data_IF_348543201636
#
_entry.id   IF_348543201636
#
_cell.length_a   1.000
_cell.length_b   1.000
_cell.length_c   1.000
_cell.angle_alpha   90.00
_cell.angle_beta   90.00
_cell.angle_gamma   90.00
#
_symmetry.space_group_name_H-M   'P 1'
#
loop_
_entity.id
_entity.type
_entity.pdbx_description
1 polymer ?
#
# COMPACT_ATOMS: atom_id res chain seq x y z
N UNK A 1 -7.98 -4.06 -8.63
CA UNK A 1 -7.17 -4.66 -7.71
C UNK A 1 -6.44 -5.65 -7.86
N UNK A 2 -5.32 -5.36 -8.19
CA UNK A 2 -4.54 -6.36 -8.96
C UNK A 2 -3.98 -7.50 -7.86
N UNK A 3 -4.83 -8.75 -8.10
CA UNK A 3 -4.10 -9.72 -6.95
C UNK A 3 -2.88 -10.38 -7.81
N UNK A 4 -1.80 -9.83 -7.20
CA UNK A 4 -0.27 -10.60 -7.25
C UNK A 4 -0.90 -12.31 -6.97
N UNK A 5 -0.93 -13.02 -7.38
CA UNK A 5 -0.56 -14.25 -7.24
C UNK A 5 0.94 -14.48 -7.49
N UNK A 6 1.48 -14.48 -6.02
CA UNK A 6 2.61 -14.36 -5.88
C UNK A 6 3.47 -15.72 -6.41
N UNK A 7 2.65 -16.76 -7.08
CA UNK A 7 2.55 -17.78 -7.63
C UNK A 7 3.46 -17.49 -8.85
N UNK A 8 3.40 -16.53 -9.55
CA UNK A 8 3.34 -16.23 -11.06
C UNK A 8 5.64 -16.26 -11.15
N UNK A 9 5.91 -15.68 -9.80
CA UNK A 9 7.19 -15.32 -9.86
C UNK A 9 8.25 -16.77 -9.64
N UNK A 10 7.19 -17.60 -8.80
CA UNK A 10 7.58 -19.31 -8.53
C UNK A 10 7.50 -20.23 -9.05
N UNK A 11 7.62 -20.41 -10.43
CA UNK A 11 7.36 -22.09 -11.08
C UNK A 11 7.43 -22.73 -10.15
N UNK A 12 6.19 -24.00 -9.70
CA UNK A 12 6.01 -24.33 -9.02
C UNK A 12 6.84 -24.82 -7.58
N UNK A 13 6.87 -24.18 -6.63
CA UNK A 13 7.15 -24.26 -5.77
C UNK A 13 6.48 -24.51 -4.45
N UNK A 14 6.45 -25.97 -4.18
CA UNK A 14 5.34 -26.29 -3.14
C UNK A 14 5.60 -25.76 -1.70
N UNK A 15 4.68 -25.05 -0.94
CA UNK A 15 4.47 -24.81 0.53
C UNK A 15 5.32 -25.02 1.11
N UNK A 16 5.72 -26.24 0.89
CA UNK A 16 7.02 -26.81 2.13
C UNK A 16 8.40 -26.51 2.36
N UNK A 17 8.92 -25.75 1.17
CA UNK A 17 10.28 -25.27 1.40
C UNK A 17 10.75 -24.30 1.47
N UNK A 18 9.85 -23.06 1.95
CA UNK A 18 9.63 -21.65 2.38
C UNK A 18 10.75 -22.01 3.40
N UNK A 19 11.38 -20.66 4.16
CA UNK A 19 11.76 -20.88 5.27
C UNK A 19 11.02 -19.99 6.37
N UNK A 20 9.94 -19.30 5.67
CA UNK A 20 8.96 -18.76 6.19
C UNK A 20 7.80 -18.47 6.37
N UNK A 21 6.82 -18.19 7.01
CA UNK A 21 5.39 -18.19 6.68
C UNK A 21 4.88 -16.92 5.84
N UNK A 22 4.36 -17.18 4.66
CA UNK A 22 3.70 -15.79 3.99
C UNK A 22 2.63 -14.96 4.57
N UNK A 23 2.54 -14.20 4.79
CA UNK A 23 1.15 -13.34 5.42
C UNK A 23 -0.14 -13.16 4.41
N UNK A 24 -0.91 -13.62 4.84
CA UNK A 24 -2.20 -13.37 3.67
C UNK A 24 -2.76 -12.40 4.69
N UNK A 25 -2.54 -11.13 3.80
CA UNK A 25 -3.19 -10.02 3.62
C UNK A 25 -4.51 -9.55 2.77
N UNK A 26 -5.11 -8.53 2.80
CA UNK A 26 -6.07 -7.99 1.88
C UNK A 26 -6.16 -6.72 2.58
N UNK A 27 -6.61 -5.15 1.90
CA UNK A 27 -7.36 -4.43 2.09
C UNK A 27 -8.77 -4.72 2.29
N UNK A 28 -9.00 -3.66 3.14
CA UNK A 28 -10.84 -3.62 3.21
C UNK A 28 -11.89 -3.32 2.25
N UNK A 29 -12.83 -3.76 1.78
CA UNK A 29 -13.85 -3.24 0.97
C UNK A 29 -14.07 -1.57 1.36
N UNK A 30 -13.86 -0.86 0.40
CA UNK A 30 -14.18 0.40 0.25
C UNK A 30 -14.96 0.87 -0.39
N UNK A 31 -16.19 2.12 -0.41
CA UNK A 31 -17.12 2.40 -1.28
C UNK A 31 -16.99 3.77 -0.78
N UNK A 32 -17.66 4.67 -1.87
CA UNK A 32 -18.51 5.98 -1.78
C UNK A 32 -19.94 5.86 -1.57
N UNK A 33 -20.20 6.82 -0.10
CA UNK A 33 -21.41 6.80 -0.09
C UNK A 33 -22.58 8.33 -0.12
N UNK A 34 -23.10 8.99 -0.57
CA UNK A 34 -23.62 9.75 -0.56
C UNK A 34 -25.04 10.05 0.00
N UNK A 35 -25.07 11.02 1.11
CA UNK A 35 -26.07 11.86 1.37
C UNK A 35 -27.01 12.49 1.04
N UNK A 36 -28.57 12.07 0.94
CA UNK A 36 -29.39 13.09 0.32
C UNK A 36 -29.76 14.19 1.49
N UNK A 37 -29.38 15.94 0.77
CA UNK A 37 -30.19 16.54 1.43
C UNK A 37 -31.66 16.61 1.58
N UNK A 38 -32.12 17.23 3.09
CA UNK A 38 -33.71 17.57 3.03
C UNK A 38 -33.78 18.46 2.22
N UNK A 39 -33.93 18.78 1.12
CA UNK A 39 -34.12 19.83 -0.04
C UNK A 39 -35.56 20.03 -0.37
N UNK A 40 -36.31 20.84 -0.06
CA UNK A 40 -37.29 21.20 -0.16
C UNK A 40 -38.06 20.54 -1.80
N UNK A 41 -38.57 20.50 -2.37
CA UNK A 41 -38.95 20.31 -4.10
C UNK A 41 -39.54 21.34 -4.59
N UNK A 42 -38.38 21.82 -5.28
CA UNK A 42 -38.28 22.82 -6.29
C UNK A 42 -36.65 22.30 -7.03
N UNK A 43 -37.04 21.68 -8.11
CA UNK A 43 -36.11 21.69 -9.38
C UNK A 43 -35.03 20.16 -9.60
N UNK A 44 -35.33 19.62 -10.10
CA UNK A 44 -34.73 19.05 -11.28
C UNK A 44 -33.21 18.62 -10.93
N UNK A 45 -32.80 18.89 -9.67
CA UNK A 45 -31.32 17.86 -9.69
C UNK A 45 -31.19 17.47 -7.84
N UNK A 46 -30.47 16.15 -8.49
CA UNK A 46 -30.42 15.39 -7.27
C UNK A 46 -29.12 15.87 -6.38
N UNK A 47 -29.80 17.00 -5.69
CA UNK A 47 -28.66 17.84 -4.67
C UNK A 47 -28.10 16.74 -3.58
N UNK A 48 -26.96 16.29 -3.61
CA UNK A 48 -26.37 15.39 -2.32
C UNK A 48 -25.70 16.43 -1.54
N UNK A 49 -25.79 16.35 -0.47
CA UNK A 49 -25.46 17.24 0.72
C UNK A 49 -23.79 17.07 1.34
N UNK A 50 -23.45 15.34 1.19
CA UNK A 50 -21.95 15.21 1.82
C UNK A 50 -21.65 13.57 0.92
N UNK A 51 -20.27 13.54 0.69
CA UNK A 51 -19.85 12.25 0.24
C UNK A 51 -19.10 12.18 1.48
N UNK A 52 -19.32 10.48 1.32
CA UNK A 52 -18.46 9.77 2.72
C UNK A 52 -17.56 8.36 2.36
N UNK A 53 -16.85 7.93 2.91
CA UNK A 53 -15.88 6.77 2.20
C UNK A 53 -15.86 6.04 3.64
N UNK A 54 -17.00 5.30 2.67
CA UNK A 54 -17.33 3.51 4.15
C UNK A 54 -16.12 2.44 3.97
N UNK A 55 -16.50 1.95 4.87
CA UNK A 55 -15.06 0.73 4.65
C UNK A 55 -15.60 -0.26 5.74
N UNK A 56 -15.24 -1.88 5.23
CA UNK A 56 -15.20 -2.62 5.99
C UNK A 56 -14.80 -2.78 7.42
N UNK A 57 -15.84 -2.75 8.08
CA UNK A 57 -15.76 -3.09 9.40
C UNK A 57 -14.22 -3.95 10.17
N UNK A 58 -13.33 -3.30 10.16
CA UNK A 58 -11.84 -4.25 11.26
C UNK A 58 -12.37 -4.80 12.73
N UNK A 59 -12.37 -5.85 12.93
CA UNK A 59 -12.35 -6.68 14.03
C UNK A 59 -11.78 -5.65 15.27
N UNK A 60 -12.20 -5.18 16.06
CA UNK A 60 -11.67 -4.58 17.58
C UNK A 60 -11.00 -5.47 18.18
N UNK A 61 -11.15 -6.51 18.07
CA UNK A 61 -10.71 -7.46 19.39
C UNK A 61 -9.26 -7.70 19.01
N UNK A 62 -8.49 -7.57 17.92
CA UNK A 62 -7.40 -7.62 17.41
C UNK A 62 -6.74 -5.98 17.38
N UNK A 63 -4.86 -5.92 17.86
CA UNK A 63 -4.87 -4.67 17.64
C UNK A 63 -4.98 -4.03 16.38
N UNK A 64 -5.31 -2.89 16.36
CA UNK A 64 -4.76 -1.83 14.83
C UNK A 64 -3.44 -1.72 15.20
N UNK A 65 -2.25 -1.64 14.29
CA UNK A 65 -1.11 -2.00 13.75
C UNK A 65 -0.57 -1.25 12.70
N UNK A 66 0.38 0.16 12.98
CA UNK A 66 0.90 0.56 11.58
C UNK A 66 2.00 -0.11 11.19
N UNK A 67 2.47 -0.78 10.64
CA UNK A 67 3.07 -1.33 10.02
C UNK A 67 4.04 -0.90 9.48
N UNK A 68 4.01 0.12 8.30
CA UNK A 68 4.99 1.05 7.94
C UNK A 68 4.32 2.78 7.73
N UNK A 69 5.69 3.70 7.90
CA UNK A 69 5.03 4.76 7.36
C UNK A 69 4.66 5.54 6.09
N UNK A 70 4.21 5.81 5.53
CA UNK A 70 4.57 6.85 4.44
C UNK A 70 5.13 7.73 4.27
N UNK A 71 6.77 7.76 5.29
CA UNK A 71 7.74 8.72 5.23
C UNK A 71 8.76 7.39 4.95
N UNK A 72 8.83 6.42 5.68
CA UNK A 72 9.86 5.51 5.54
C UNK A 72 9.63 4.32 4.78
N UNK A 73 10.58 3.42 4.34
CA UNK A 73 10.44 2.45 3.55
C UNK A 73 11.13 1.16 4.42
N UNK A 74 11.24 0.86 6.26
CA UNK A 74 11.44 0.15 6.64
C UNK A 74 9.79 -0.42 7.84
N UNK A 75 10.16 -1.21 8.47
CA UNK A 75 9.39 -1.55 9.63
C UNK A 75 9.01 -0.56 10.62
N UNK A 76 7.96 -0.16 10.97
CA UNK A 76 7.84 1.11 12.10
C UNK A 76 7.72 0.21 13.53
N UNK A 77 7.72 -1.34 13.59
CA UNK A 77 8.36 -2.20 14.64
C UNK A 77 9.61 -2.86 14.57
N UNK A 78 9.38 -2.90 16.01
CA UNK A 78 10.87 -3.56 16.50
C UNK A 78 10.65 -4.71 16.54
N UNK A 79 11.90 -5.64 16.27
CA UNK A 79 12.15 -7.05 15.50
C UNK A 79 11.50 -8.25 17.12
N UNK A 80 10.97 -7.60 18.27
CA UNK A 80 10.04 -8.40 19.30
C UNK A 80 8.90 -8.08 19.23
N UNK A 81 8.46 -6.74 18.65
CA UNK A 81 6.99 -6.37 18.73
C UNK A 81 6.00 -7.66 17.46
N UNK A 82 4.58 -7.66 18.14
CA UNK A 82 3.81 -8.84 17.20
C UNK A 82 3.65 -7.98 15.74
N UNK A 83 3.87 -8.31 14.57
CA UNK A 83 3.44 -7.88 13.27
C UNK A 83 5.01 -7.03 12.92
N UNK A 84 6.07 -8.08 13.33
CA UNK A 84 7.65 -7.44 12.60
C UNK A 84 7.48 -8.05 11.45
N UNK A 85 7.02 -9.13 11.35
CA UNK A 85 7.26 -10.56 9.93
C UNK A 85 6.11 -9.76 9.30
N UNK A 86 5.00 -9.27 9.64
CA UNK A 86 4.22 -8.89 8.83
C UNK A 86 5.00 -7.45 8.03
N UNK A 87 5.62 -6.39 8.72
CA UNK A 87 6.09 -5.21 7.97
C UNK A 87 7.19 -5.47 7.24
N UNK A 88 8.11 -6.74 7.77
CA UNK A 88 9.47 -6.77 6.52
C UNK A 88 8.86 -7.63 5.02
N UNK A 89 7.39 -8.62 5.27
CA UNK A 89 6.63 -8.38 4.20
C UNK A 89 6.02 -7.74 3.52
N UNK A 90 5.34 -6.52 4.16
CA UNK A 90 4.99 -5.79 3.45
C UNK A 90 6.19 -4.69 2.53
N UNK A 91 7.31 -4.49 3.29
CA UNK A 91 8.30 -3.58 2.85
C UNK A 91 8.88 -4.61 1.34
N UNK A 92 8.89 -5.56 1.56
CA UNK A 92 9.09 -7.11 0.11
C UNK A 92 8.04 -6.43 -0.80
N UNK A 93 7.08 -6.64 -0.30
CA UNK A 93 5.99 -6.28 -1.16
C UNK A 93 6.39 -4.62 -1.73
N UNK A 94 6.80 -3.79 -1.36
CA UNK A 94 7.03 -2.55 -1.59
C UNK A 94 7.88 -2.11 -2.56
N UNK A 95 9.34 -3.21 -2.41
CA UNK A 95 10.20 -3.39 -2.95
C UNK A 95 9.74 -3.99 -4.27
N UNK A 96 8.97 -5.66 -4.62
CA UNK A 96 8.22 -5.75 -5.75
C UNK A 96 7.57 -5.07 -7.03
N UNK A 97 6.88 -3.43 -6.34
CA UNK A 97 6.15 -2.94 -6.75
C UNK A 97 7.08 -1.59 -7.56
N UNK A 98 7.77 -1.03 -6.42
CA UNK A 98 8.70 -0.58 -7.00
C UNK A 98 9.28 -0.85 -8.12
N UNK A 99 10.14 -2.27 -8.45
CA UNK A 99 10.74 -2.68 -9.44
C UNK A 99 9.73 -2.76 -10.78
N UNK A 100 8.45 -3.73 -10.36
CA UNK A 100 7.73 -3.60 -11.58
C UNK A 100 7.10 -2.78 -12.20
N UNK A 101 6.96 -1.82 -11.62
CA UNK A 101 6.82 -0.77 -12.27
C UNK A 101 7.57 0.27 -12.41
N UNK A 102 8.97 -0.13 -12.67
CA UNK A 102 9.98 0.76 -13.46
C UNK A 102 10.73 1.55 -12.40
N UNK A 103 10.37 1.79 -11.07
CA UNK A 103 10.80 3.08 -10.32
C UNK A 103 9.61 4.25 -10.36
N UNK A 104 8.31 3.87 -10.67
CA UNK A 104 7.51 4.94 -10.66
C UNK A 104 6.25 5.20 -9.76
N UNK A 105 5.83 3.63 -8.90
CA UNK A 105 4.94 3.52 -7.91
C UNK A 105 5.27 2.61 -6.63
N UNK A 106 5.06 2.50 -5.95
CA UNK A 106 4.94 1.89 -4.86
C UNK A 106 3.26 1.96 -3.68
N UNK A 107 3.33 0.79 -3.01
CA UNK A 107 2.43 1.33 -1.48
C UNK A 107 2.69 1.50 -0.47
N UNK A 108 2.71 2.46 0.65
CA UNK A 108 3.21 2.58 1.93
C UNK A 108 1.95 3.23 2.56
N UNK A 109 2.33 3.33 3.84
CA UNK A 109 1.25 3.54 5.04
C UNK A 109 0.43 2.88 5.10
N UNK A 110 1.28 1.03 5.21
CA UNK A 110 0.20 0.29 5.48
C UNK A 110 -0.15 0.12 6.80
N UNK A 111 -1.27 -0.46 7.50
CA UNK A 111 -1.89 -0.11 8.65
C UNK A 111 -2.96 -1.18 8.47
N UNK A 112 -3.43 -1.54 9.84
CA UNK A 112 -4.82 -2.66 9.47
C UNK A 112 -4.75 -3.81 10.92
N UNK A 113 -5.49 -4.58 11.32
CA UNK A 113 -5.63 -5.53 12.33
C UNK A 113 -5.64 -6.58 11.75
N UNK A 114 -5.21 -7.50 11.97
CA UNK A 114 -5.47 -9.35 11.29
C UNK A 114 -4.69 -9.52 10.19
N UNK A 115 -5.51 -9.80 9.23
CA UNK A 115 -5.43 -10.26 8.09
C UNK A 115 -5.81 -9.44 7.23
N UNK A 116 -6.87 -7.83 7.49
CA UNK A 116 -6.95 -6.82 6.88
C UNK A 116 -6.31 -5.47 7.16
N UNK A 117 -5.88 -4.93 5.59
CA UNK A 117 -5.27 -3.64 5.77
C UNK A 117 -6.61 -2.53 5.15
N UNK A 118 -6.38 -1.24 5.63
CA UNK A 118 -6.64 0.13 5.66
C UNK A 118 -5.97 1.40 4.95
N UNK A 119 -6.37 1.94 4.23
CA UNK A 119 -5.92 3.19 4.24
C UNK A 119 -4.45 3.40 3.63
N UNK A 120 -3.72 2.82 2.99
CA UNK A 120 -2.85 2.79 2.44
C UNK A 120 -2.40 3.99 1.53
N UNK A 121 -1.42 4.30 1.56
CA UNK A 121 -0.88 5.30 0.55
C UNK A 121 -0.08 5.07 -0.69
N UNK A 122 -0.40 5.43 -1.94
CA UNK A 122 0.22 5.39 -2.96
C UNK A 122 0.97 6.86 -3.25
N UNK A 123 2.31 6.00 -3.08
CA UNK A 123 3.67 6.43 -3.49
C UNK A 123 4.14 6.70 -5.01
N UNK A 124 4.43 8.09 -5.60
CA UNK A 124 4.69 7.96 -7.50
C UNK A 124 5.65 9.05 -7.40
N UNK A 125 5.96 8.69 -8.41
CA UNK A 125 7.45 9.63 -9.10
C UNK A 125 7.37 11.04 -9.36
N UNK A 126 7.86 11.76 -8.40
CA UNK A 126 7.21 12.77 -8.53
C UNK A 126 7.23 13.71 -10.59
N UNK A 127 7.90 13.32 -11.05
CA UNK A 127 8.42 13.74 -12.57
C UNK A 127 7.24 13.05 -13.20
N UNK A 128 6.27 12.35 -12.62
CA UNK A 128 4.76 12.07 -13.51
C UNK A 128 4.23 12.98 -14.27
N UNK A 129 3.69 12.46 -15.78
CA UNK A 129 2.80 13.67 -16.11
C UNK A 129 1.74 13.16 -16.45
N UNK A 130 0.86 13.98 -17.08
CA UNK A 130 -0.30 13.42 -17.84
C UNK A 130 -0.14 13.61 -19.65
N UNK A 131 -0.95 12.63 -19.94
CA UNK A 131 -1.05 13.05 -21.21
C UNK A 131 -1.04 14.00 -22.51
N UNK A 132 -1.19 14.92 -21.53
CA UNK A 132 -0.74 16.39 -22.10
C UNK A 132 1.24 16.97 -21.78
N UNK A 133 1.74 16.21 -20.58
CA UNK A 133 2.91 16.92 -20.19
C UNK A 133 2.60 17.48 -18.87
N UNK A 134 1.48 17.79 -18.28
CA UNK A 134 1.33 18.62 -17.22
C UNK A 134 1.64 17.73 -15.84
N UNK A 135 2.27 18.33 -14.78
CA UNK A 135 3.11 17.16 -13.65
C UNK A 135 2.08 17.20 -12.95
N UNK A 136 1.72 15.76 -12.92
CA UNK A 136 0.80 14.86 -11.75
C UNK A 136 1.39 15.32 -10.55
N UNK A 137 1.15 16.46 -9.69
CA UNK A 137 1.42 16.65 -8.61
C UNK A 137 0.32 16.27 -7.05
N UNK A 138 0.47 15.81 -6.46
CA UNK A 138 0.03 14.59 -5.34
C UNK A 138 -1.14 14.35 -5.95
N UNK A 139 -0.85 13.22 -6.90
CA UNK A 139 -1.87 12.14 -7.59
C UNK A 139 -2.17 11.42 -6.09
N UNK A 140 -3.02 10.36 -6.19
CA UNK A 140 -3.23 9.77 -5.21
C UNK A 140 -3.32 10.26 -4.12
N UNK A 141 -3.53 11.84 -3.57
CA UNK A 141 -3.93 11.89 -2.26
C UNK A 141 -2.35 13.22 -1.78
N UNK A 142 -2.65 13.84 -0.71
CA UNK A 142 -1.83 14.67 0.18
C UNK A 142 -0.38 13.81 0.59
N UNK A 143 -0.92 12.45 1.13
CA UNK A 143 0.32 11.99 1.54
C UNK A 143 0.98 11.13 0.66
N UNK A 144 0.69 11.21 -0.67
CA UNK A 144 2.37 11.38 -2.10
C UNK A 144 3.42 12.46 -1.60
N UNK A 145 4.06 11.92 -0.54
CA UNK A 145 5.67 13.45 -0.37
C UNK A 145 6.78 12.37 -1.24
N UNK A 146 6.92 13.78 -2.08
CA UNK A 146 8.29 13.67 -3.21
C UNK A 146 9.37 13.05 -2.56
N UNK A 147 9.60 13.89 -0.81
CA UNK A 147 10.87 13.43 -0.32
C UNK A 147 10.95 12.41 -0.21
N UNK A 148 9.79 11.66 0.61
CA UNK A 148 9.64 10.00 0.79
C UNK A 148 10.39 8.90 -0.02
N UNK A 149 8.82 9.41 -1.34
CA UNK A 149 9.65 8.63 -2.71
C UNK A 149 11.08 8.90 -3.38
N UNK A 150 11.64 9.47 -3.55
CA UNK A 150 12.92 9.87 -3.88
C UNK A 150 13.93 9.44 -2.42
N UNK A 151 13.60 9.14 -1.22
CA UNK A 151 14.16 7.96 -0.47
C UNK A 151 14.23 7.05 -0.41
N UNK A 152 13.05 6.07 -1.00
CA UNK A 152 12.74 4.68 -0.81
C UNK A 152 14.04 4.30 -1.75
N UNK A 153 15.12 4.51 -2.66
CA UNK A 153 15.99 3.44 -2.96
C UNK A 153 16.75 3.62 -2.02
N UNK A 154 17.49 4.47 -1.09
CA UNK A 154 18.56 4.42 0.26
C UNK A 154 18.06 4.51 1.51
N UNK A 155 16.59 4.03 1.62
CA UNK A 155 15.89 3.79 3.16
C UNK A 155 15.59 1.58 2.60
N UNK A 156 14.80 1.29 1.99
CA UNK A 156 14.87 0.06 1.76
C UNK A 156 15.71 -0.59 1.96
N UNK A 157 15.44 -1.85 3.24
CA UNK A 157 16.65 -2.53 3.22
C UNK A 157 15.74 -4.20 2.89
N UNK A 158 16.39 -4.56 1.82
CA UNK A 158 16.75 -5.99 1.19
C UNK A 158 16.16 -6.99 2.87
N UNK A 159 15.32 -7.77 2.41
CA UNK A 159 15.33 -9.03 3.48
C UNK A 159 14.90 -10.45 3.08
N UNK A 160 14.63 -11.29 4.10
CA UNK A 160 14.81 -12.60 3.71
C UNK A 160 13.48 -12.80 2.43
N UNK A 161 13.12 -12.20 2.44
CA UNK A 161 11.43 -11.99 0.97
C UNK A 161 12.41 -11.85 -0.02
N UNK A 162 12.86 -10.81 0.10
CA UNK A 162 14.00 -9.83 -1.01
C UNK A 162 14.80 -10.87 -1.86
N UNK A 163 15.66 -11.52 -0.57
CA UNK A 163 16.25 -12.33 -1.38
C UNK A 163 16.00 -13.82 -2.03
N UNK A 164 15.00 -14.47 -0.98
CA UNK A 164 14.33 -15.48 -1.86
C UNK A 164 13.62 -15.35 -3.13
N UNK A 165 13.07 -14.28 -3.47
CA UNK A 165 12.52 -14.16 -4.62
C UNK A 165 13.41 -13.58 -5.83
N UNK A 166 14.53 -13.30 -5.35
CA UNK A 166 15.65 -13.36 -6.37
C UNK A 166 15.93 -11.86 -6.52
N UNK A 167 14.97 -10.87 -5.81
CA UNK A 167 15.14 -9.41 -6.06
C UNK A 167 16.27 -8.65 -6.37
N UNK A 168 16.74 -8.19 -6.71
CA UNK A 168 17.89 -7.04 -7.46
C UNK A 168 18.09 -6.02 -6.36
N UNK A 169 19.19 -5.57 -5.45
CA UNK A 169 19.12 -4.76 -4.77
C UNK A 169 18.74 -3.11 -5.21
N UNK A 170 17.89 -2.76 -4.94
CA UNK A 170 17.50 -1.02 -5.03
C UNK A 170 18.58 -0.15 -5.03
N UNK A 171 19.49 -0.30 -6.24
CA UNK A 171 20.94 0.60 -6.25
C UNK A 171 19.89 2.27 -6.35
N UNK A 172 21.08 3.08 -5.42
CA UNK A 172 20.71 4.50 -6.07
C UNK A 172 22.16 4.96 -7.02
N UNK A 173 21.01 5.32 -7.72
CA UNK A 173 21.81 5.72 -9.23
C UNK A 173 22.42 7.60 -8.40
#
# INVERSE_FOLDING_TARGET
MVQYNVTTLCGNLDSDDLPFSIPKLRFVKACIAYSFGKGKQQAASTSYSAAYLLEELIPTELPFIKYIHNADAVPLLEESEPGYDTSKFLCFVQHVQFVESHGQVFLSDFQGAGDLLTDPQVMTHPKLKDGNGNPLQNLFGEGNVEEAFMKFPSQHKCNEYCTWFDLEPINTE
#
